data_IF_665946697001
#
_entry.id   IF_665946697001
#
_cell.length_a   1.000
_cell.length_b   1.000
_cell.length_c   1.000
_cell.angle_alpha   90.00
_cell.angle_beta   90.00
_cell.angle_gamma   90.00
#
_symmetry.space_group_name_H-M   'P 1'
#
loop_
_entity.id
_entity.type
_entity.pdbx_description
1 polymer ?
#
# COMPACT_ATOMS: atom_id res chain seq x y z
N UNK A 1 16.79 -1.61 16.33
CA UNK A 1 15.60 -2.94 16.16
C UNK A 1 14.84 -2.87 14.69
N UNK A 2 14.99 -3.16 13.74
CA UNK A 2 14.05 -2.84 12.55
C UNK A 2 12.78 -3.23 12.46
N UNK A 3 12.20 -2.28 11.53
CA UNK A 3 10.72 -2.29 11.46
C UNK A 3 10.50 -2.15 10.09
N UNK A 4 9.14 -3.52 10.19
CA UNK A 4 8.10 -2.95 8.73
C UNK A 4 7.25 -2.32 9.44
N UNK A 5 7.02 -1.53 7.81
CA UNK A 5 5.37 -0.76 8.16
C UNK A 5 4.45 -1.25 7.08
N UNK A 6 2.99 -1.53 8.08
CA UNK A 6 2.00 -1.58 7.20
C UNK A 6 0.95 -0.63 7.28
N UNK A 7 0.54 -0.33 6.16
CA UNK A 7 -0.43 0.92 6.25
C UNK A 7 -1.46 1.22 5.30
N UNK A 8 -2.30 1.98 5.53
CA UNK A 8 -3.23 2.61 4.69
C UNK A 8 -3.71 3.61 5.05
N UNK A 9 -4.61 4.68 4.60
CA UNK A 9 -4.79 5.99 4.32
C UNK A 9 -6.68 5.55 4.75
N UNK A 10 -7.04 7.03 5.72
CA UNK A 10 -8.39 6.71 6.48
C UNK A 10 -9.30 7.69 5.82
N UNK A 11 -8.31 8.71 5.39
CA UNK A 11 -9.62 9.47 4.55
C UNK A 11 -9.89 9.49 3.46
N UNK A 12 -11.03 10.28 2.67
CA UNK A 12 -11.57 10.06 1.39
C UNK A 12 -11.67 11.34 0.53
N UNK A 13 -11.65 11.21 -0.87
CA UNK A 13 -12.03 11.63 -1.54
C UNK A 13 -13.71 12.90 -1.10
N UNK A 14 -14.12 14.22 -1.28
CA UNK A 14 -14.44 14.81 -1.08
C UNK A 14 -16.57 14.41 -1.42
N UNK A 15 -16.12 13.75 -2.86
CA UNK A 15 -17.54 13.23 -2.92
C UNK A 15 -17.42 11.79 -2.84
N UNK A 16 -16.35 11.20 -2.18
CA UNK A 16 -17.00 9.70 -1.67
C UNK A 16 -17.22 9.26 -0.35
N UNK A 17 -17.89 8.08 -0.51
CA UNK A 17 -18.25 7.87 1.02
C UNK A 17 -16.75 7.01 1.84
N UNK A 18 -16.03 6.39 0.89
CA UNK A 18 -14.61 6.07 1.27
C UNK A 18 -14.88 4.54 1.68
N UNK A 19 -15.47 4.01 0.99
CA UNK A 19 -15.73 2.05 2.18
C UNK A 19 -14.76 1.38 1.08
N UNK A 20 -13.94 1.35 -0.48
CA UNK A 20 -13.45 0.82 -0.55
C UNK A 20 -11.76 1.40 -0.72
N UNK A 21 -11.87 2.98 -1.30
CA UNK A 21 -11.13 3.75 -1.40
C UNK A 21 -11.06 4.87 0.20
N UNK A 22 -10.10 4.74 1.42
CA UNK A 22 -9.57 3.45 1.49
C UNK A 22 -10.20 2.67 2.58
N UNK A 23 -11.03 2.25 2.86
CA UNK A 23 -12.28 1.87 3.77
C UNK A 23 -11.74 0.09 3.93
N UNK A 24 -11.42 0.09 2.85
CA UNK A 24 -10.82 -1.40 2.78
C UNK A 24 -9.58 -2.08 3.00
N UNK A 25 -8.72 -0.76 2.96
CA UNK A 25 -7.30 -1.25 3.45
C UNK A 25 -7.10 -0.71 4.96
N UNK A 26 -8.10 -0.21 5.20
CA UNK A 26 -8.16 0.15 6.99
C UNK A 26 -8.73 -0.89 7.54
N UNK A 27 -9.31 -1.67 7.00
CA UNK A 27 -10.02 -2.62 7.92
C UNK A 27 -9.14 -4.26 7.51
N UNK A 28 -7.91 -4.03 6.32
CA UNK A 28 -6.93 -4.78 6.23
C UNK A 28 -6.03 -4.51 7.32
N UNK A 29 -5.44 -3.57 7.50
CA UNK A 29 -4.31 -3.24 8.38
C UNK A 29 -4.77 -3.23 10.04
N UNK A 30 -6.03 -3.25 10.02
CA UNK A 30 -6.50 -3.52 11.48
C UNK A 30 -6.47 -4.97 11.82
N UNK A 31 -7.16 -6.10 10.72
CA UNK A 31 -7.02 -7.28 10.76
C UNK A 31 -5.71 -7.79 10.63
N UNK A 32 -5.06 -7.27 10.37
CA UNK A 32 -3.60 -7.94 10.24
C UNK A 32 -2.64 -7.68 11.41
N UNK A 33 -3.25 -6.13 12.22
CA UNK A 33 -2.52 -6.09 13.40
C UNK A 33 -3.42 -6.97 14.38
N UNK A 34 -5.02 -7.37 14.29
CA UNK A 34 -5.22 -8.29 15.06
C UNK A 34 -5.03 -9.26 15.22
N UNK A 35 -4.04 -10.04 13.83
CA UNK A 35 -3.46 -11.39 13.60
C UNK A 35 -1.97 -11.70 14.46
N UNK A 36 -1.41 -10.89 14.02
CA UNK A 36 -0.13 -10.40 14.20
C UNK A 36 0.48 -10.54 15.59
N UNK A 37 -0.56 -9.55 16.60
CA UNK A 37 -0.23 -9.27 17.56
C UNK A 37 0.85 -10.28 18.58
N UNK A 38 -0.27 -11.85 18.69
CA UNK A 38 0.72 -12.63 19.38
C UNK A 38 1.74 -13.52 18.48
N UNK A 39 2.00 -13.05 17.10
CA UNK A 39 2.89 -13.95 16.58
C UNK A 39 4.33 -13.30 16.59
N UNK A 40 5.38 -14.28 16.92
CA UNK A 40 6.75 -14.22 17.15
C UNK A 40 7.59 -13.93 15.71
N UNK A 41 8.14 -12.74 15.60
CA UNK A 41 8.50 -12.04 14.67
C UNK A 41 9.72 -11.31 14.95
N UNK A 42 11.20 -11.49 13.88
CA UNK A 42 12.09 -10.79 14.54
C UNK A 42 12.32 -9.36 14.30
N UNK A 43 11.16 -8.99 13.95
CA UNK A 43 11.61 -7.24 13.62
C UNK A 43 10.18 -6.78 14.35
N UNK A 44 10.09 -5.65 14.61
CA UNK A 44 8.90 -5.02 14.85
C UNK A 44 8.12 -4.53 13.30
N UNK A 45 6.70 -4.88 13.95
CA UNK A 45 5.67 -4.41 12.95
C UNK A 45 5.00 -2.92 13.43
N UNK A 46 4.69 -1.68 12.54
CA UNK A 46 4.30 -0.53 12.49
C UNK A 46 2.93 -0.52 12.23
N UNK A 47 2.18 -1.00 12.44
CA UNK A 47 0.86 -0.41 11.72
C UNK A 47 0.16 1.16 11.71
N UNK A 48 0.30 1.92 10.93
CA UNK A 48 -0.17 3.00 10.55
C UNK A 48 -1.13 3.54 9.63
N UNK A 49 -2.49 4.56 10.19
CA UNK A 49 -3.04 4.78 9.24
C UNK A 49 -3.02 6.09 9.26
N UNK A 50 -2.44 6.62 7.65
CA UNK A 50 -2.30 8.03 6.89
C UNK A 50 -3.59 8.68 6.55
N UNK A 51 -3.16 9.96 7.22
CA UNK A 51 -4.30 11.18 7.01
C UNK A 51 -3.91 12.06 5.45
N UNK A 52 -5.01 12.72 4.73
CA UNK A 52 -4.58 13.54 3.74
C UNK A 52 -3.85 13.01 2.55
N UNK A 53 -3.88 11.49 2.36
CA UNK A 53 -3.74 10.93 1.14
C UNK A 53 -4.30 11.89 0.33
N UNK A 54 -5.46 11.74 0.01
CA UNK A 54 -6.30 12.60 -1.21
C UNK A 54 -6.03 14.08 -1.27
N UNK A 55 -5.34 14.40 -0.27
CA UNK A 55 -4.38 15.62 -0.45
C UNK A 55 -3.19 15.73 -0.99
N UNK A 56 -2.44 14.52 -1.32
CA UNK A 56 -0.99 14.62 -2.05
C UNK A 56 -0.42 13.94 -0.85
N UNK A 57 -1.20 12.77 -0.12
CA UNK A 57 -0.13 11.61 0.64
C UNK A 57 0.41 12.65 2.20
N UNK A 58 -0.19 13.70 2.42
CA UNK A 58 0.13 14.91 3.62
C UNK A 58 0.53 13.95 4.72
N UNK A 59 -0.35 13.16 5.25
CA UNK A 59 0.15 12.48 6.41
C UNK A 59 1.46 11.55 5.92
N UNK A 60 1.73 10.71 5.64
CA UNK A 60 2.71 9.69 4.97
C UNK A 60 4.08 11.12 4.34
N UNK A 61 4.17 12.32 3.72
CA UNK A 61 4.73 12.97 3.40
C UNK A 61 5.31 13.48 5.02
N UNK A 62 4.66 14.13 5.87
CA UNK A 62 4.67 14.58 7.17
C UNK A 62 5.78 13.79 7.86
N UNK A 63 5.22 12.27 8.15
CA UNK A 63 5.70 11.33 8.83
C UNK A 63 7.26 10.67 8.23
N UNK A 64 7.32 10.74 6.99
CA UNK A 64 8.81 10.49 6.27
C UNK A 64 10.01 11.67 6.33
N UNK A 65 9.03 13.12 6.53
CA UNK A 65 9.88 14.43 6.69
C UNK A 65 10.57 14.28 8.47
N UNK A 66 9.79 13.65 9.34
CA UNK A 66 10.11 13.80 10.32
C UNK A 66 11.27 12.65 10.96
N UNK A 67 11.44 11.62 9.95
CA UNK A 67 12.47 10.86 10.49
C UNK A 67 13.76 10.84 10.16
N UNK A 68 14.64 10.68 11.28
CA UNK A 68 15.85 10.86 11.57
C UNK A 68 16.85 9.75 10.22
N UNK A 69 17.50 9.79 9.63
CA UNK A 69 18.66 8.88 9.11
C UNK A 69 18.68 8.05 9.67
N UNK A 70 18.94 7.93 11.02
CA UNK A 70 19.00 6.72 11.81
C UNK A 70 17.56 5.80 11.62
N UNK A 71 16.50 6.74 12.14
CA UNK A 71 14.81 6.08 11.98
C UNK A 71 15.22 5.03 10.21
N UNK A 72 14.74 5.67 9.65
CA UNK A 72 15.15 5.31 7.89
C UNK A 72 15.65 3.99 8.00
N UNK A 73 16.95 4.08 8.55
CA UNK A 73 18.00 2.91 8.26
C UNK A 73 17.43 1.58 8.94
N UNK A 74 16.04 1.89 10.27
CA UNK A 74 15.54 0.72 11.26
C UNK A 74 14.74 0.33 9.72
N UNK A 75 13.58 1.28 9.06
CA UNK A 75 12.88 0.58 8.16
C UNK A 75 13.20 -0.43 7.08
N UNK A 76 12.91 -1.57 7.14
CA UNK A 76 13.40 -2.40 6.62
C UNK A 76 12.19 -2.77 4.77
N UNK A 77 11.14 -2.02 5.54
CA UNK A 77 9.80 -1.94 4.15
C UNK A 77 8.83 -1.73 4.25
N UNK A 78 8.02 -0.84 3.53
CA UNK A 78 7.00 -0.32 3.31
C UNK A 78 5.65 -1.54 2.91
N UNK A 79 4.43 -1.94 3.33
CA UNK A 79 3.25 -2.30 2.73
C UNK A 79 2.42 -1.19 2.82
N UNK A 80 1.83 -0.87 1.92
CA UNK A 80 0.86 -0.06 1.73
C UNK A 80 -0.57 -1.01 0.98
N UNK A 81 -1.65 -0.29 1.85
CA UNK A 81 -3.10 -1.34 0.98
C UNK A 81 -3.50 -0.30 0.62
N UNK A 82 -4.42 -0.05 -0.25
CA UNK A 82 -5.12 0.71 -0.80
C UNK A 82 -6.14 0.02 -2.02
N UNK A 83 -7.37 0.30 -1.64
CA UNK A 83 -8.47 0.25 -2.90
C UNK A 83 -8.58 -1.29 -2.66
N UNK A 84 -8.45 -2.36 -2.11
CA UNK A 84 -8.43 -4.20 -2.07
C UNK A 84 -9.79 -4.57 -2.25
N UNK A 85 -10.64 -4.21 -2.37
CA UNK A 85 -11.95 -4.53 -2.66
C UNK A 85 -13.00 -4.38 -3.05
N UNK A 86 -12.97 -4.51 -4.30
CA UNK A 86 -13.44 -3.98 -5.98
C UNK A 86 -14.38 -5.81 -6.19
N UNK A 87 -15.34 -5.79 -6.43
CA UNK A 87 -16.49 -6.71 -7.58
C UNK A 87 -15.79 -7.06 -8.57
N UNK A 88 -15.14 -6.11 -9.24
CA UNK A 88 -14.31 -6.29 -10.90
C UNK A 88 -13.23 -7.61 -10.66
N UNK A 89 -12.99 -8.07 -11.92
CA UNK A 89 -12.29 -9.23 -12.37
C UNK A 89 -10.73 -8.53 -11.91
N UNK A 90 -9.49 -9.26 -10.88
CA UNK A 90 -8.53 -8.67 -9.81
C UNK A 90 -7.45 -7.88 -10.73
N UNK A 91 -6.63 -6.92 -10.15
CA UNK A 91 -5.20 -7.47 -10.63
C UNK A 91 -4.60 -6.43 -9.03
N UNK A 92 -3.75 -6.96 -8.73
CA UNK A 92 -3.19 -6.30 -7.46
C UNK A 92 -1.88 -5.84 -8.09
N UNK A 93 -1.25 -4.36 -7.90
CA UNK A 93 -0.57 -4.00 -8.04
C UNK A 93 0.64 -3.91 -7.21
N UNK A 94 1.84 -4.32 -6.91
CA UNK A 94 2.93 -4.42 -6.44
C UNK A 94 3.72 -3.22 -7.18
N UNK A 95 4.29 -2.43 -6.32
CA UNK A 95 5.47 -1.13 -7.20
C UNK A 95 6.36 -1.59 -6.97
N UNK A 96 7.06 -1.66 -8.21
CA UNK A 96 7.96 -1.36 -8.32
C UNK A 96 8.74 -1.31 -9.64
N UNK A 97 9.74 -0.84 -10.40
CA UNK A 97 10.67 -0.44 -11.04
C UNK A 97 10.84 0.86 -11.66
N UNK A 98 11.93 1.31 -12.03
CA UNK A 98 12.56 2.80 -12.58
C UNK A 98 11.67 3.63 -12.36
N UNK A 99 11.68 4.11 -11.32
CA UNK A 99 11.29 5.34 -10.61
C UNK A 99 12.34 5.87 -10.51
N UNK A 100 12.54 7.33 -11.35
CA UNK A 100 13.64 7.87 -10.84
C UNK A 100 13.11 9.04 -10.25
N UNK A 101 13.98 9.28 -9.24
CA UNK A 101 13.68 10.46 -8.08
C UNK A 101 13.81 11.59 -8.79
N UNK A 102 13.46 12.94 -8.67
CA UNK A 102 13.19 13.79 -8.98
C UNK A 102 14.70 14.37 -9.55
N UNK A 103 15.79 14.23 -8.74
CA UNK A 103 16.84 14.45 -8.87
C UNK A 103 17.43 13.25 -10.09
N UNK A 104 16.70 12.75 -10.65
CA UNK A 104 17.22 11.75 -11.78
C UNK A 104 18.52 10.35 -11.12
N UNK A 105 17.99 10.80 -9.93
CA UNK A 105 19.01 9.26 -8.87
C UNK A 105 18.11 8.21 -9.69
N UNK A 106 18.51 6.93 -10.01
CA UNK A 106 18.08 5.45 -9.54
C UNK A 106 17.94 5.11 -8.44
N UNK A 107 17.01 4.58 -7.77
CA UNK A 107 16.61 3.79 -6.96
C UNK A 107 17.62 2.79 -6.58
N UNK A 108 17.77 2.19 -5.15
CA UNK A 108 18.08 0.60 -4.68
C UNK A 108 17.12 0.26 -4.74
N UNK A 109 17.19 -0.23 -6.29
CA UNK A 109 15.53 -1.36 -6.62
C UNK A 109 16.14 -2.76 -6.23
N UNK A 110 17.59 -3.00 -5.16
CA UNK A 110 17.19 -4.35 -4.81
C UNK A 110 16.34 -4.94 -4.14
N UNK A 111 16.42 -4.12 -2.68
CA UNK A 111 15.61 -4.33 -1.65
C UNK A 111 13.68 -3.78 -2.38
N UNK A 112 13.40 -3.13 -3.18
CA UNK A 112 11.83 -3.09 -3.80
C UNK A 112 11.67 -4.30 -4.23
N UNK A 113 12.89 -4.67 -5.29
CA UNK A 113 12.46 -5.90 -6.72
C UNK A 113 11.98 -7.08 -5.59
N UNK A 114 13.18 -6.97 -4.42
CA UNK A 114 12.73 -8.45 -3.40
C UNK A 114 11.47 -8.51 -2.74
N UNK A 115 11.14 -7.20 -2.17
CA UNK A 115 9.76 -6.89 -1.59
C UNK A 115 8.84 -7.10 -2.52
N UNK A 116 8.66 -6.74 -3.53
CA UNK A 116 7.35 -7.31 -4.77
C UNK A 116 7.74 -8.51 -5.02
N UNK A 117 8.73 -9.20 -5.81
CA UNK A 117 8.70 -10.67 -5.23
C UNK A 117 8.14 -11.31 -4.66
N UNK A 118 8.61 -10.74 -3.42
CA UNK A 118 8.06 -11.63 -1.66
C UNK A 118 6.19 -11.66 -2.13
N UNK A 119 5.93 -10.38 -2.51
CA UNK A 119 4.86 -10.02 -2.43
C UNK A 119 3.72 -10.42 -3.52
N UNK A 120 4.55 -10.83 -4.60
CA UNK A 120 3.90 -11.20 -5.84
C UNK A 120 3.70 -12.82 -5.74
N UNK A 121 4.75 -13.55 -5.07
CA UNK A 121 4.81 -14.51 -4.80
C UNK A 121 3.83 -15.12 -3.92
N UNK A 122 3.59 -14.92 -2.80
CA UNK A 122 2.21 -14.73 -1.64
C UNK A 122 1.63 -14.72 -2.28
N UNK A 123 0.87 -13.55 -3.15
CA UNK A 123 -0.35 -13.61 -3.84
C UNK A 123 -0.69 -14.43 -4.88
N UNK A 124 0.31 -14.89 -5.65
CA UNK A 124 -0.17 -16.10 -6.11
C UNK A 124 -0.26 -17.59 -5.50
N UNK A 125 0.23 -17.53 -4.21
CA UNK A 125 -0.74 -19.32 -3.97
C UNK A 125 -1.92 -18.85 -3.28
N UNK A 126 -2.32 -17.41 -2.90
CA UNK A 126 -3.82 -17.13 -2.87
C UNK A 126 -4.79 -16.84 -3.53
N UNK A 127 -4.54 -16.45 -4.76
CA UNK A 127 -5.55 -16.53 -5.61
C UNK A 127 -5.60 -17.10 -7.12
N UNK A 128 -6.66 -17.25 -7.33
CA UNK A 128 -6.94 -18.46 -8.95
C UNK A 128 -5.81 -17.55 -10.28
N UNK A 129 -5.98 -18.53 -11.07
CA UNK A 129 -4.93 -18.07 -11.99
C UNK A 129 -5.81 -16.92 -13.11
N UNK A 130 -7.07 -16.68 -12.52
CA UNK A 130 -7.57 -15.79 -13.43
C UNK A 130 -7.21 -13.98 -12.95
N UNK A 131 -6.82 -14.46 -11.70
CA UNK A 131 -6.70 -13.22 -10.95
C UNK A 131 -5.07 -12.60 -11.93
N UNK A 132 -5.25 -11.21 -12.34
CA UNK A 132 -3.72 -10.64 -12.97
C UNK A 132 -3.13 -9.91 -11.87
N UNK A 133 -2.14 -10.31 -12.18
CA UNK A 133 -1.32 -10.27 -11.29
C UNK A 133 0.14 -9.09 -12.14
N UNK A 134 -0.08 -7.80 -12.20
CA UNK A 134 0.89 -6.66 -12.49
C UNK A 134 1.39 -6.18 -11.67
N UNK A 135 3.51 -5.63 -11.96
CA UNK A 135 3.93 -5.00 -11.27
C UNK A 135 3.43 -3.37 -12.60
N UNK A 136 3.29 -1.98 -11.76
CA UNK A 136 3.31 -1.09 -12.39
C UNK A 136 3.89 0.01 -11.60
N UNK A 137 4.10 0.79 -12.42
CA UNK A 137 5.05 2.17 -11.67
C UNK A 137 3.59 3.10 -11.00
N UNK A 138 3.35 3.37 -9.95
CA UNK A 138 2.33 4.58 -9.10
C UNK A 138 3.25 4.97 -8.71
N UNK A 139 2.76 6.28 -7.87
CA UNK A 139 3.47 7.08 -7.20
C UNK A 139 2.60 8.10 -6.77
N UNK A 140 0.90 7.32 -6.67
CA UNK A 140 0.01 8.47 -6.31
C UNK A 140 -0.48 7.87 -5.10
N UNK A 141 0.15 6.88 -4.19
CA UNK A 141 0.07 6.54 -2.94
C UNK A 141 0.75 6.51 -1.43
N UNK A 142 0.76 6.54 -0.21
CA UNK A 142 1.41 7.01 1.15
C UNK A 142 2.95 5.96 0.75
N UNK A 143 2.64 4.97 0.03
CA UNK A 143 4.39 4.31 -0.29
C UNK A 143 5.26 5.19 -1.29
N UNK A 144 4.42 5.96 -1.64
CA UNK A 144 5.73 7.18 -2.17
C UNK A 144 6.64 8.19 -1.93
N UNK A 145 6.16 8.62 -0.80
CA UNK A 145 7.41 9.46 0.49
C UNK A 145 8.10 8.58 0.61
N UNK A 146 8.05 7.39 0.96
CA UNK A 146 8.98 6.08 1.62
C UNK A 146 10.16 5.68 0.34
N UNK A 147 9.60 5.69 -0.80
CA UNK A 147 10.29 5.19 -1.83
C UNK A 147 11.82 6.54 -1.85
N UNK A 148 10.51 7.90 -2.33
CA UNK A 148 11.56 8.83 -2.68
C UNK A 148 12.78 9.19 -1.85
N UNK A 149 12.68 8.57 -0.25
CA UNK A 149 14.39 8.59 0.48
C UNK A 149 14.80 7.12 0.67
N UNK A 150 14.51 6.37 -0.64
CA UNK A 150 15.27 5.09 -0.24
C UNK A 150 14.83 3.90 0.85
N UNK A 151 13.85 4.42 1.20
CA UNK A 151 12.97 2.81 2.05
C UNK A 151 12.19 2.35 0.91
N UNK A 152 12.61 0.85 0.61
CA UNK A 152 11.72 0.00 0.05
C UNK A 152 10.14 -0.26 0.68
N UNK A 153 9.39 0.43 -0.69
CA UNK A 153 8.19 0.67 -0.41
C UNK A 153 6.90 0.25 -1.20
N UNK A 154 6.09 -0.70 -0.88
CA UNK A 154 4.91 -1.30 -2.29
C UNK A 154 3.71 -0.68 -1.92
N UNK A 155 2.95 -0.60 -2.74
CA UNK A 155 1.31 -0.48 -2.52
C UNK A 155 0.95 -1.95 -3.15
N UNK A 156 -0.07 -2.56 -2.36
CA UNK A 156 -1.47 -3.13 -2.71
C UNK A 156 -2.59 -2.23 -3.18
N UNK A 157 -2.92 -2.67 -4.21
CA UNK A 157 -3.97 -2.18 -4.70
C UNK A 157 -4.76 -2.43 -6.10
N UNK A 158 -5.88 -2.46 -6.20
CA UNK A 158 -6.66 -3.69 -6.87
C UNK A 158 -6.56 -2.77 -8.55
N UNK A 159 -6.70 -3.78 -9.63
CA UNK A 159 -6.44 -3.43 -11.37
C UNK A 159 -7.60 -2.19 -11.25
N UNK A 160 -7.01 -1.04 -11.63
CA UNK A 160 -7.77 0.88 -12.05
C UNK A 160 -8.36 0.28 -13.87
N UNK A 161 -7.73 -0.52 -14.23
CA UNK A 161 -8.68 -0.84 -16.09
C UNK A 161 -10.40 -1.28 -16.32
N UNK A 162 -10.58 -1.55 -15.40
CA UNK A 162 -12.28 -1.96 -15.31
C UNK A 162 -13.00 -1.53 -14.37
N UNK A 163 -12.03 -0.91 -13.48
CA UNK A 163 -12.89 -0.84 -11.71
C UNK A 163 -13.73 0.52 -11.72
N UNK A 164 -14.97 0.74 -10.45
CA UNK A 164 -15.44 2.00 -10.44
C UNK A 164 -14.71 3.08 -10.15
N UNK A 165 -15.49 4.55 -10.38
CA UNK A 165 -14.16 5.19 -9.89
C UNK A 165 -14.41 5.75 -8.60
N UNK A 166 -13.39 5.12 -7.49
CA UNK A 166 -13.31 5.51 -6.14
C UNK A 166 -13.65 6.71 -5.64
N UNK A 167 -13.37 7.68 -6.64
CA UNK A 167 -13.28 9.06 -6.07
C UNK A 167 -14.80 9.61 -5.82
N UNK A 168 -15.47 8.93 -5.90
CA UNK A 168 -17.10 9.12 -5.91
C UNK A 168 -18.06 8.93 -5.32
N UNK A 169 -19.31 9.40 -5.12
CA UNK A 169 -20.45 8.40 -4.82
C UNK A 169 -20.67 7.33 -4.99
N UNK A 170 -19.95 6.29 -6.28
CA UNK A 170 -20.14 5.02 -6.46
C UNK A 170 -19.20 4.08 -5.46
N UNK A 171 -18.00 4.76 -4.62
CA UNK A 171 -17.66 4.01 -3.98
C UNK A 171 -18.19 3.35 -2.21
N UNK A 172 -19.24 2.70 -2.46
CA UNK A 172 -20.38 2.18 -1.56
C UNK A 172 -20.07 0.68 -1.10
N UNK A 173 -20.15 0.16 0.06
CA UNK A 173 -20.07 -0.58 0.40
C UNK A 173 -20.87 -2.01 -0.35
N UNK A 174 -21.79 -1.47 -0.73
CA UNK A 174 -22.47 -2.30 -1.92
C UNK A 174 -22.01 -3.01 -3.18
N UNK A 175 -20.66 -1.82 -3.52
CA UNK A 175 -19.97 -2.49 -4.46
C UNK A 175 -18.34 -3.11 -4.21
N UNK A 176 -18.38 -3.76 -2.67
CA UNK A 176 -17.03 -4.19 -2.23
C UNK A 176 -17.67 -5.73 -2.58
N UNK A 177 -16.05 -6.48 -2.77
CA UNK A 177 -16.23 -7.96 -2.48
C UNK A 177 -15.49 -7.74 -1.12
N UNK A 178 -16.60 -8.09 0.64
CA UNK A 178 -15.93 -8.20 1.32
C UNK A 178 -15.22 -9.33 1.73
N UNK A 179 -15.61 -10.75 1.16
CA UNK A 179 -14.76 -11.67 1.23
C UNK A 179 -13.20 -11.73 1.01
N UNK A 180 -12.95 -10.29 0.38
CA UNK A 180 -11.43 -10.05 -0.16
C UNK A 180 -10.90 -9.43 1.23
N UNK A 181 -11.38 -9.26 2.18
CA UNK A 181 -10.75 -8.04 3.28
C UNK A 181 -10.74 -9.02 4.09
#
# INVERSE_FOLDING_TARGET
>A
TKNLIISAHYDSAEDSVGANDNGSGVAAVLELARILKDTEIPYNIKFILFSGEEKYMLGSRWYVGKLTEDERKQIIGVINIDTIAEKSDLGYMAMIEGNKRPDNAEYDDEGLKKLAELNKNSMSELFTPSDRFFLTMATNSDHYPFALVNIPAVSIVQDWQDGLNVNDSSDVKENMDIQRI
#
